data_IF_705041036543
#
_entry.id   IF_705041036543
#
_cell.length_a   1.000
_cell.length_b   1.000
_cell.length_c   1.000
_cell.angle_alpha   90.00
_cell.angle_beta   90.00
_cell.angle_gamma   90.00
#
_symmetry.space_group_name_H-M   'P 1'
#
loop_
_entity.id
_entity.type
_entity.pdbx_description
1 polymer ?
#
# COMPACT_ATOMS: atom_id res chain seq x y z
N UNK A 1 16.29 11.34 -7.10
CA UNK A 1 16.48 11.32 -8.68
C UNK A 1 17.88 11.31 -9.13
N UNK A 2 18.78 12.34 -8.71
CA UNK A 2 20.20 11.90 -9.10
C UNK A 2 21.29 10.72 -8.76
N UNK A 3 20.41 10.10 -8.20
CA UNK A 3 20.96 8.30 -7.74
C UNK A 3 19.75 7.44 -8.52
N UNK A 4 19.34 7.81 -9.30
CA UNK A 4 18.30 6.69 -9.87
C UNK A 4 16.98 6.77 -9.10
N UNK A 5 16.61 7.03 -8.05
CA UNK A 5 15.12 7.46 -7.57
C UNK A 5 13.99 7.79 -8.74
N UNK A 6 13.42 6.60 -9.35
CA UNK A 6 12.33 7.27 -10.39
C UNK A 6 10.73 7.37 -9.84
N UNK A 7 10.60 6.83 -8.55
CA UNK A 7 9.12 6.57 -8.29
C UNK A 7 9.56 6.85 -6.63
N UNK A 8 8.16 7.26 -5.89
CA UNK A 8 7.99 7.58 -4.57
C UNK A 8 6.08 7.21 -4.50
N UNK A 9 6.42 6.44 -2.94
CA UNK A 9 4.84 6.50 -2.61
C UNK A 9 4.68 7.06 -1.06
N UNK A 10 3.73 7.89 -1.32
CA UNK A 10 3.24 9.08 -0.22
C UNK A 10 2.62 8.16 0.97
N UNK A 11 2.52 8.78 1.99
CA UNK A 11 1.44 8.13 3.09
C UNK A 11 1.76 9.76 4.16
N UNK A 12 0.01 9.80 4.61
CA UNK A 12 -0.27 10.53 5.33
C UNK A 12 -0.07 10.47 6.69
N UNK A 13 0.10 11.41 7.36
CA UNK A 13 0.09 11.32 8.51
C UNK A 13 -0.28 12.87 9.21
N UNK A 14 -1.15 12.79 9.90
CA UNK A 14 -2.00 14.33 10.48
C UNK A 14 -2.44 13.96 12.33
N UNK A 15 -2.58 14.95 12.93
CA UNK A 15 -2.83 15.19 13.88
C UNK A 15 -4.08 15.18 14.39
N UNK A 16 -4.88 15.60 13.21
CA UNK A 16 -6.46 15.78 13.74
C UNK A 16 -7.11 14.75 12.86
N UNK A 17 -7.69 13.93 13.84
CA UNK A 17 -7.94 12.48 13.76
C UNK A 17 -9.64 12.47 14.02
N UNK A 18 -10.76 11.81 13.11
CA UNK A 18 -12.52 11.86 13.06
C UNK A 18 -12.89 11.03 12.91
N UNK A 19 -13.89 10.30 13.06
CA UNK A 19 -14.47 8.56 12.63
C UNK A 19 -14.67 8.71 11.14
N UNK A 20 -14.56 9.72 10.31
CA UNK A 20 -15.07 9.27 8.94
C UNK A 20 -13.05 9.59 8.29
N UNK A 21 -12.00 10.08 8.97
CA UNK A 21 -10.95 10.38 8.17
C UNK A 21 -11.28 11.37 7.74
N UNK A 22 -11.19 12.42 8.11
CA UNK A 22 -11.76 14.12 7.06
C UNK A 22 -10.93 14.45 6.09
N UNK A 23 -9.18 14.47 7.06
CA UNK A 23 -7.64 14.84 6.68
C UNK A 23 -7.48 13.63 5.78
N UNK A 24 -8.46 12.84 4.93
CA UNK A 24 -8.11 12.58 4.34
C UNK A 24 -7.92 12.69 2.98
N UNK A 25 -8.59 13.87 2.42
CA UNK A 25 -8.98 14.35 1.59
C UNK A 25 -9.81 16.09 1.67
N UNK A 26 -8.96 16.01 2.87
CA UNK A 26 -9.75 18.10 3.01
C UNK A 26 -8.84 18.56 2.00
N UNK A 27 -9.14 20.38 1.86
CA UNK A 27 -8.16 20.73 0.87
C UNK A 27 -7.08 20.88 1.74
N UNK A 28 -5.75 21.14 1.66
CA UNK A 28 -4.31 21.47 2.05
C UNK A 28 -3.80 20.27 3.11
N UNK A 29 -4.10 18.56 2.79
CA UNK A 29 -3.62 18.08 3.21
C UNK A 29 -2.45 17.62 3.16
N UNK A 30 -1.47 17.03 3.81
CA UNK A 30 0.17 16.65 3.38
C UNK A 30 0.27 15.98 2.22
N UNK A 31 -0.58 15.02 1.64
CA UNK A 31 -0.76 14.32 0.85
C UNK A 31 -0.70 14.74 -0.76
N UNK A 32 -1.88 15.37 -0.36
CA UNK A 32 -2.25 16.80 -0.96
C UNK A 32 -1.23 17.75 -2.12
N UNK A 33 -1.05 18.44 -0.96
CA UNK A 33 0.47 19.16 -1.07
C UNK A 33 1.68 18.77 -1.49
N UNK A 34 1.62 17.27 -0.77
CA UNK A 34 3.19 16.88 -1.41
C UNK A 34 3.36 16.52 -2.81
N UNK A 35 2.19 16.19 -3.38
CA UNK A 35 1.80 15.39 -4.43
C UNK A 35 1.98 16.48 -5.65
N UNK A 36 1.16 17.54 -5.35
CA UNK A 36 1.13 18.70 -5.82
C UNK A 36 2.11 19.15 -6.22
N UNK A 37 3.90 19.26 -5.29
CA UNK A 37 4.75 19.77 -5.09
C UNK A 37 5.84 19.18 -5.73
N UNK A 38 5.41 18.19 -5.94
CA UNK A 38 6.90 17.03 -6.31
C UNK A 38 6.22 16.57 -7.83
N UNK A 39 5.04 16.97 -8.03
CA UNK A 39 4.79 16.92 -10.04
C UNK A 39 5.56 18.42 -10.47
N UNK A 40 4.97 19.21 -9.80
CA UNK A 40 5.59 20.74 -10.13
C UNK A 40 7.14 20.70 -10.48
N UNK A 41 8.04 19.89 -9.37
CA UNK A 41 9.32 20.09 -8.92
C UNK A 41 10.33 19.22 -9.37
N UNK A 42 9.61 17.99 -10.02
CA UNK A 42 10.15 16.55 -10.71
C UNK A 42 8.74 16.10 -11.39
N UNK A 43 8.41 16.56 -12.66
CA UNK A 43 7.94 16.07 -13.64
C UNK A 43 7.94 14.53 -14.13
N UNK A 44 9.19 14.47 -13.78
CA UNK A 44 9.71 12.97 -14.46
C UNK A 44 9.39 11.78 -13.10
N UNK A 45 9.52 12.31 -11.60
CA UNK A 45 8.84 11.35 -10.76
C UNK A 45 7.66 10.67 -10.62
N UNK A 46 7.75 9.06 -10.66
CA UNK A 46 6.18 8.60 -10.52
C UNK A 46 6.07 8.78 -8.94
N UNK A 47 4.86 9.67 -9.23
CA UNK A 47 3.92 9.78 -7.69
C UNK A 47 2.69 9.12 -7.80
N UNK A 48 2.93 8.32 -6.44
CA UNK A 48 2.04 6.73 -6.20
C UNK A 48 1.35 7.33 -4.46
N UNK A 49 0.30 7.41 -4.04
CA UNK A 49 -0.57 7.46 -3.03
C UNK A 49 -1.58 6.43 -2.05
N UNK A 50 -0.71 6.09 -1.32
CA UNK A 50 -1.70 5.72 -0.39
C UNK A 50 -2.41 5.70 0.13
N UNK A 51 -4.11 5.06 -0.40
CA UNK A 51 -5.30 5.36 0.09
C UNK A 51 -5.79 4.19 0.72
N UNK A 52 -6.31 4.64 2.33
CA UNK A 52 -6.75 4.13 3.40
C UNK A 52 -7.41 5.13 4.23
N UNK A 53 -7.87 4.90 5.26
CA UNK A 53 -8.83 5.78 6.14
C UNK A 53 -7.78 5.60 7.51
N UNK A 54 -7.07 4.80 7.99
CA UNK A 54 -6.22 4.56 9.30
C UNK A 54 -5.13 5.24 9.71
N UNK A 55 -4.70 5.87 8.98
CA UNK A 55 -3.84 7.22 9.24
C UNK A 55 -4.61 8.64 9.31
N UNK A 56 -6.06 8.40 9.51
CA UNK A 56 -6.96 9.96 9.57
C UNK A 56 -7.96 9.82 10.33
N UNK A 57 -8.48 8.09 10.81
CA UNK A 57 -9.20 7.89 11.87
C UNK A 57 -9.34 7.60 13.20
N UNK A 58 -9.88 8.28 14.15
CA UNK A 58 -9.42 8.35 15.75
C UNK A 58 -9.77 6.83 16.00
N UNK A 59 -10.60 5.91 15.58
CA UNK A 59 -10.12 4.77 15.55
C UNK A 59 -9.34 3.74 15.11
N UNK A 60 -8.79 4.30 13.95
CA UNK A 60 -7.64 3.60 13.31
C UNK A 60 -7.83 2.44 12.35
N UNK A 61 -9.13 2.35 12.62
CA UNK A 61 -9.35 1.30 11.84
C UNK A 61 -9.62 2.05 9.89
N UNK A 62 -9.57 0.58 8.65
CA UNK A 62 -9.28 1.33 7.96
C UNK A 62 -10.92 1.38 6.72
N UNK A 63 -11.47 1.73 7.87
CA UNK A 63 -12.58 2.21 7.19
C UNK A 63 -13.95 2.68 8.16
N UNK A 64 -15.22 3.28 7.75
CA UNK A 64 -16.28 3.48 8.46
C UNK A 64 -16.55 2.46 9.23
N UNK A 65 -17.06 2.58 10.66
CA UNK A 65 -17.70 1.73 11.71
C UNK A 65 -19.25 2.08 11.69
N UNK A 66 -19.66 1.08 11.81
CA UNK A 66 -21.17 1.35 12.39
C UNK A 66 -21.75 0.54 13.07
N UNK A 67 -22.65 0.86 13.84
CA UNK A 67 -22.97 -0.08 15.18
C UNK A 67 -24.03 -1.12 14.99
N UNK A 68 -23.38 -2.27 14.97
CA UNK A 68 -24.26 -3.73 15.16
C UNK A 68 -24.62 -4.52 16.28
N UNK A 69 -25.69 -4.84 17.17
CA UNK A 69 -25.79 -5.01 18.23
C UNK A 69 -24.96 -4.49 19.16
N UNK A 70 -24.46 -3.34 19.34
CA UNK A 70 -23.50 -2.53 20.46
C UNK A 70 -21.66 -2.72 20.03
N UNK A 71 -21.90 -3.61 19.02
CA UNK A 71 -20.50 -3.75 18.49
C UNK A 71 -20.16 -3.11 17.56
N UNK A 72 -19.03 -2.40 17.40
CA UNK A 72 -18.04 -1.78 16.18
C UNK A 72 -17.83 -2.41 14.72
N UNK A 73 -18.65 -2.51 13.93
CA UNK A 73 -18.53 -3.07 12.66
C UNK A 73 -18.10 -2.28 11.32
N UNK A 74 -17.49 -2.65 10.43
CA UNK A 74 -16.88 -2.18 9.27
C UNK A 74 -18.23 -1.88 8.43
N UNK A 75 -18.73 -0.85 8.04
CA UNK A 75 -19.65 -0.59 6.96
C UNK A 75 -19.39 -0.04 5.53
N UNK A 76 -18.89 -1.64 5.02
CA UNK A 76 -18.26 -1.59 3.62
C UNK A 76 -18.93 -0.92 2.29
N UNK A 77 -20.06 -0.63 2.27
CA UNK A 77 -20.75 0.39 1.75
C UNK A 77 -20.44 1.81 2.20
N UNK A 78 -20.34 2.56 3.11
CA UNK A 78 -19.91 3.87 3.36
C UNK A 78 -18.39 3.93 2.78
N UNK A 79 -17.55 2.54 3.26
CA UNK A 79 -15.92 2.60 2.80
C UNK A 79 -15.47 2.82 2.07
N UNK A 80 -16.52 2.43 0.80
CA UNK A 80 -16.42 2.40 -0.74
C UNK A 80 -16.45 3.30 -1.01
N UNK A 81 -17.39 4.26 -0.76
CA UNK A 81 -18.28 5.85 -0.81
C UNK A 81 -16.73 6.81 -0.50
N UNK A 82 -16.06 6.42 0.66
CA UNK A 82 -15.55 7.45 1.17
C UNK A 82 -13.70 7.21 0.82
N UNK A 83 -13.82 5.78 0.16
CA UNK A 83 -12.03 5.67 -0.42
C UNK A 83 -12.09 5.72 -1.84
N UNK A 84 -13.26 5.94 -2.34
CA UNK A 84 -13.41 6.72 -3.86
C UNK A 84 -12.94 8.13 -3.94
N UNK A 85 -13.45 8.97 -3.03
CA UNK A 85 -13.01 10.55 -2.45
C UNK A 85 -11.66 10.57 -2.75
N UNK A 86 -11.76 9.83 -1.51
CA UNK A 86 -10.05 9.88 -1.04
C UNK A 86 -9.04 9.70 -2.29
N UNK A 87 -9.43 8.81 -3.05
CA UNK A 87 -8.49 8.05 -4.40
C UNK A 87 -8.61 9.57 -5.46
N UNK A 88 -9.76 9.96 -5.56
CA UNK A 88 -10.40 10.82 -6.72
C UNK A 88 -9.93 12.36 -6.00
N UNK A 89 -9.85 12.62 -4.98
CA UNK A 89 -8.53 13.93 -4.73
C UNK A 89 -7.24 13.79 -4.65
N UNK A 90 -6.74 12.38 -4.51
CA UNK A 90 -5.11 12.41 -5.28
C UNK A 90 -4.74 12.65 -6.67
N UNK A 91 -5.78 12.04 -7.18
CA UNK A 91 -5.65 11.74 -8.27
C UNK A 91 -5.79 13.67 -9.00
N UNK A 92 -6.77 14.43 -8.14
CA UNK A 92 -7.20 15.95 -8.86
C UNK A 92 -5.59 16.61 -8.26
N UNK A 93 -4.79 15.93 -7.52
CA UNK A 93 -3.58 16.28 -7.10
C UNK A 93 -2.58 16.14 -7.83
N UNK A 94 -2.53 15.19 -8.70
CA UNK A 94 -1.87 14.81 -9.75
C UNK A 94 -0.88 13.92 -9.83
N UNK A 95 -1.28 12.86 -8.59
CA UNK A 95 -1.01 11.52 -8.32
C UNK A 95 -1.33 10.73 -10.09
N UNK A 96 -0.15 9.77 -10.27
CA UNK A 96 -0.07 9.11 -11.32
C UNK A 96 -0.33 7.96 -10.81
N UNK A 97 -0.52 7.26 -9.49
CA UNK A 97 -1.06 6.17 -9.07
C UNK A 97 -1.99 6.10 -7.66
N UNK A 98 -2.75 5.39 -7.33
CA UNK A 98 -3.52 5.35 -6.10
C UNK A 98 -3.00 4.05 -5.53
N UNK A 99 -3.04 3.29 -4.18
CA UNK A 99 -2.76 2.38 -3.51
C UNK A 99 -3.33 1.96 -2.44
N UNK A 100 -4.91 1.71 -2.94
CA UNK A 100 -5.92 1.37 -1.82
C UNK A 100 -5.25 0.11 -1.07
N UNK A 101 -4.89 0.66 0.25
CA UNK A 101 -4.28 -0.74 1.27
C UNK A 101 -5.33 -1.58 2.55
N UNK A 102 -6.28 -0.78 2.16
CA UNK A 102 -7.71 -0.96 3.12
C UNK A 102 -8.67 -2.63 3.29
N UNK A 103 -8.09 -3.50 2.41
CA UNK A 103 -8.70 -4.80 1.95
C UNK A 103 -10.67 -4.63 2.10
N UNK A 104 -11.31 -3.34 1.96
CA UNK A 104 -12.38 -3.84 1.37
C UNK A 104 -12.81 -4.52 0.36
N UNK A 105 -13.72 -5.28 0.32
CA UNK A 105 -14.36 -6.07 -0.41
C UNK A 105 -14.86 -5.01 -1.86
N UNK A 106 -14.31 -5.27 -2.90
CA UNK A 106 -14.90 -4.36 -4.26
C UNK A 106 -14.42 -3.09 -4.12
N UNK A 107 -13.31 -2.48 -3.28
CA UNK A 107 -13.26 -1.28 -3.63
C UNK A 107 -12.10 -1.10 -4.75
N UNK A 108 -11.56 -1.77 -5.24
CA UNK A 108 -11.04 -1.36 -6.95
C UNK A 108 -11.94 -0.80 -7.98
N UNK A 109 -13.16 -1.55 -7.79
CA UNK A 109 -14.26 -1.49 -8.78
C UNK A 109 -15.17 -0.27 -8.63
N UNK A 110 -14.76 0.27 -7.28
CA UNK A 110 -15.49 1.46 -6.71
C UNK A 110 -14.47 2.74 -7.19
N UNK A 111 -13.24 2.38 -7.20
CA UNK A 111 -12.24 3.69 -7.57
C UNK A 111 -12.20 3.53 -8.73
N UNK A 112 -11.86 2.50 -9.67
CA UNK A 112 -12.35 2.81 -11.05
C UNK A 112 -13.54 3.16 -11.90
N UNK A 113 -14.21 2.64 -11.31
CA UNK A 113 -15.84 3.40 -11.54
C UNK A 113 -16.13 5.21 -11.36
N UNK A 114 -15.46 5.32 -10.37
CA UNK A 114 -15.50 6.80 -9.63
C UNK A 114 -14.31 7.74 -10.76
N UNK A 115 -13.23 7.12 -11.11
CA UNK A 115 -12.13 7.41 -11.69
C UNK A 115 -12.63 7.71 -13.27
N UNK A 116 -13.62 7.01 -13.58
CA UNK A 116 -14.01 6.58 -15.15
C UNK A 116 -15.18 7.97 -15.22
N UNK A 117 -15.95 8.31 -13.90
CA UNK A 117 -16.88 8.83 -13.96
C UNK A 117 -16.52 10.59 -13.70
N UNK A 118 -15.08 10.83 -13.72
CA UNK A 118 -14.70 11.95 -13.18
C UNK A 118 -13.47 12.36 -14.25
N UNK A 119 -13.15 11.77 -15.66
CA UNK A 119 -12.48 12.02 -16.35
C UNK A 119 -10.55 11.65 -16.02
N UNK A 120 -10.80 10.48 -14.80
CA UNK A 120 -9.67 10.32 -14.21
C UNK A 120 -8.56 8.65 -14.70
N UNK A 121 -9.30 7.70 -16.07
CA UNK A 121 -9.29 6.69 -16.48
C UNK A 121 -7.69 6.59 -16.92
N UNK A 122 -6.83 7.24 -16.86
CA UNK A 122 -5.34 7.49 -17.23
C UNK A 122 -4.63 7.37 -15.49
N UNK A 123 -5.28 7.73 -14.68
CA UNK A 123 -4.79 6.90 -13.01
C UNK A 123 -4.43 5.64 -13.24
N UNK A 124 -3.65 5.09 -12.30
CA UNK A 124 -3.14 3.48 -12.27
C UNK A 124 -3.36 3.15 -10.83
N UNK A 125 -4.22 1.90 -10.93
CA UNK A 125 -4.94 1.61 -9.47
C UNK A 125 -3.67 0.62 -9.09
N UNK A 126 -3.16 0.34 -8.16
CA UNK A 126 -1.73 -0.48 -7.25
C UNK A 126 -2.83 -1.50 -6.27
N UNK A 127 -3.19 -2.09 -6.56
CA UNK A 127 -4.41 -2.79 -5.81
C UNK A 127 -3.81 -3.68 -4.66
N UNK A 128 -3.37 -3.16 -3.25
CA UNK A 128 -3.01 -4.36 -2.05
C UNK A 128 -3.88 -5.78 -2.11
N UNK A 129 -3.63 -6.56 -2.77
CA UNK A 129 -4.10 -7.52 -3.16
C UNK A 129 -4.53 -8.56 -2.04
N UNK A 130 -2.76 -9.01 -1.43
CA UNK A 130 -2.52 -10.01 -0.60
C UNK A 130 -1.88 -9.56 0.42
N UNK A 131 -3.00 -8.33 1.55
CA UNK A 131 -2.36 -7.78 2.79
C UNK A 131 -2.94 -8.47 3.89
N UNK A 132 -2.01 -9.71 4.61
CA UNK A 132 -1.88 -10.21 5.51
C UNK A 132 -2.03 -9.21 6.96
N UNK A 133 -3.04 -10.07 8.45
CA UNK A 133 -2.86 -9.72 9.59
C UNK A 133 -1.62 -9.80 9.75
N UNK A 134 -0.56 -9.53 9.37
CA UNK A 134 0.60 -9.77 10.09
C UNK A 134 1.19 -8.89 11.22
N UNK A 135 1.66 -9.50 12.30
CA UNK A 135 2.48 -9.07 13.06
C UNK A 135 3.95 -7.89 12.25
N UNK A 136 4.26 -7.77 11.23
CA UNK A 136 5.62 -7.81 10.32
C UNK A 136 5.30 -5.74 10.28
N UNK A 137 4.42 -5.68 10.61
CA UNK A 137 4.23 -4.52 10.48
C UNK A 137 4.31 -3.59 11.31
N UNK A 138 4.33 -3.60 12.97
CA UNK A 138 4.84 -3.20 14.11
C UNK A 138 5.78 -1.71 13.59
N UNK A 139 6.71 -1.82 13.29
CA UNK A 139 7.57 -0.51 12.85
C UNK A 139 7.08 0.70 12.30
N UNK A 140 6.05 -0.03 11.28
CA UNK A 140 5.44 0.98 10.31
C UNK A 140 4.38 1.64 11.47
N UNK A 141 3.55 1.08 12.08
CA UNK A 141 2.74 1.60 13.24
C UNK A 141 3.02 2.81 14.14
N UNK A 142 4.08 2.42 14.38
CA UNK A 142 4.76 2.97 15.59
C UNK A 142 5.32 4.47 14.51
N UNK A 143 5.81 4.62 13.21
CA UNK A 143 6.10 5.50 12.65
C UNK A 143 5.03 6.64 12.38
N UNK A 144 3.91 6.05 12.02
CA UNK A 144 2.61 6.59 11.71
C UNK A 144 1.80 7.06 12.57
N UNK A 145 2.12 7.04 14.09
CA UNK A 145 1.48 6.86 15.48
C UNK A 145 -0.18 6.29 15.35
N UNK A 146 -0.01 5.50 14.99
CA UNK A 146 -1.19 4.43 15.10
C UNK A 146 -1.87 4.50 16.19
N UNK A 147 -3.43 5.24 16.31
CA UNK A 147 -4.12 4.82 17.49
C UNK A 147 -4.89 3.13 17.07
N UNK A 148 -5.05 3.03 16.26
CA UNK A 148 -5.61 1.30 16.63
C UNK A 148 -5.29 0.78 17.46
N UNK A 149 -6.68 -0.04 18.39
CA UNK A 149 -6.63 -1.13 18.98
C UNK A 149 -7.20 -2.00 18.93
N UNK A 150 -7.12 -3.52 19.17
CA UNK A 150 -7.65 -4.81 18.83
C UNK A 150 -6.89 -5.25 17.83
N UNK A 151 -7.71 -5.86 16.72
CA UNK A 151 -7.07 -6.56 15.27
C UNK A 151 -7.57 -6.42 14.19
N UNK A 152 -7.32 -6.30 13.04
CA UNK A 152 -7.72 -5.94 12.04
C UNK A 152 -8.09 -7.36 11.10
N UNK A 153 -8.19 -8.12 11.60
CA UNK A 153 -8.43 -10.12 11.11
C UNK A 153 -9.89 -9.92 10.64
N UNK A 154 -10.77 -8.93 10.46
CA UNK A 154 -12.31 -8.62 10.17
C UNK A 154 -12.04 -8.78 8.88
N UNK A 155 -10.98 -7.88 8.32
CA UNK A 155 -10.26 -7.60 6.63
C UNK A 155 -8.97 -8.17 6.05
N UNK A 156 -8.12 -7.76 6.73
CA UNK A 156 -7.00 -7.98 6.34
C UNK A 156 -6.95 -9.73 6.35
N UNK A 157 -5.99 -10.21 5.44
CA UNK A 157 -6.15 -12.07 5.17
C UNK A 157 -5.58 -12.52 6.21
N UNK A 158 -5.89 -13.53 6.60
CA UNK A 158 -5.14 -14.54 7.88
C UNK A 158 -3.58 -14.95 7.30
N UNK A 159 -3.15 -15.06 7.81
CA UNK A 159 -1.14 -14.97 7.41
C UNK A 159 -1.24 -16.72 6.90
N UNK A 160 -2.12 -17.75 7.63
CA UNK A 160 -1.42 -18.85 6.81
C UNK A 160 -2.29 -19.10 5.37
N UNK A 161 -3.48 -18.34 5.05
CA UNK A 161 -4.37 -18.28 3.79
C UNK A 161 -3.73 -18.09 2.56
N UNK A 162 -3.48 -19.11 1.46
CA UNK A 162 -3.49 -18.94 0.46
C UNK A 162 -4.55 -18.46 -0.54
N UNK A 163 -5.33 -19.12 -0.28
CA UNK A 163 -7.16 -19.35 -1.17
C UNK A 163 -7.66 -17.75 -1.10
N UNK A 164 -7.84 -16.74 0.23
CA UNK A 164 -8.01 -15.65 0.13
C UNK A 164 -7.58 -14.79 -0.50
N UNK A 165 -5.90 -14.95 -1.21
CA UNK A 165 -5.18 -14.36 -1.70
C UNK A 165 -5.37 -14.28 -3.10
N UNK A 166 -5.50 -15.67 -3.65
CA UNK A 166 -5.83 -16.20 -4.77
C UNK A 166 -7.40 -15.57 -5.32
N UNK A 167 -8.44 -15.85 -4.32
CA UNK A 167 -9.76 -15.01 -4.57
C UNK A 167 -9.93 -13.92 -4.68
N UNK A 168 -8.98 -13.05 -3.98
CA UNK A 168 -8.79 -11.55 -4.01
C UNK A 168 -8.14 -11.16 -5.22
N UNK A 169 -7.61 -11.36 -5.63
CA UNK A 169 -6.22 -11.22 -6.93
C UNK A 169 -7.18 -11.40 -8.16
N UNK A 170 -8.46 -12.25 -8.69
CA UNK A 170 -9.37 -12.64 -9.45
C UNK A 170 -10.51 -11.11 -9.30
N UNK A 171 -10.49 -11.33 -8.32
CA UNK A 171 -11.69 -10.23 -7.77
C UNK A 171 -10.88 -8.42 -8.15
N UNK A 172 -9.84 -8.46 -7.93
CA UNK A 172 -9.35 -6.91 -7.80
C UNK A 172 -8.72 -6.80 -9.92
N UNK A 173 -8.30 -7.90 -10.08
CA UNK A 173 -7.65 -7.73 -11.57
C UNK A 173 -9.08 -7.89 -12.15
N UNK A 174 -10.57 -8.44 -12.46
CA UNK A 174 -11.55 -8.39 -12.72
C UNK A 174 -12.06 -6.86 -12.35
N UNK A 175 -11.93 -6.03 -11.47
CA UNK A 175 -12.45 -4.45 -11.10
C UNK A 175 -11.24 -4.09 -11.46
N UNK A 176 -10.43 -4.15 -12.27
CA UNK A 176 -9.54 -3.54 -13.14
C UNK A 176 -8.66 -2.96 -12.38
N UNK A 177 -8.03 -3.31 -11.29
CA UNK A 177 -6.56 -2.83 -11.00
C UNK A 177 -5.12 -3.40 -11.84
N UNK A 178 -4.52 -2.20 -12.16
CA UNK A 178 -3.30 -2.09 -13.00
C UNK A 178 -2.30 -3.04 -12.86
N UNK A 179 -1.70 -3.20 -11.47
CA UNK A 179 -1.15 -4.20 -10.71
C UNK A 179 -1.84 -4.60 -9.18
N UNK A 180 -0.98 -5.34 -8.51
CA UNK A 180 -1.23 -6.19 -7.23
C UNK A 180 -0.04 -6.53 -6.55
N UNK A 181 -0.40 -5.68 -5.18
CA UNK A 181 0.78 -6.09 -4.31
C UNK A 181 0.42 -7.17 -3.19
N UNK A 182 1.24 -8.00 -3.05
CA UNK A 182 1.68 -8.95 -1.71
C UNK A 182 2.09 -8.28 -0.49
N UNK A 183 1.60 -7.97 0.48
CA UNK A 183 2.49 -7.39 1.62
C UNK A 183 2.15 -7.80 3.07
N UNK A 184 2.99 -8.60 3.69
CA UNK A 184 4.85 -8.56 3.89
C UNK A 184 4.83 -9.48 2.62
N UNK A 185 5.91 -9.42 1.72
CA UNK A 185 6.73 -9.89 1.25
C UNK A 185 7.79 -11.26 1.26
N UNK A 186 8.59 -11.16 1.66
CA UNK A 186 9.70 -12.19 2.44
C UNK A 186 9.35 -13.52 2.85
N UNK A 187 7.86 -13.52 3.78
CA UNK A 187 7.23 -14.83 4.19
C UNK A 187 6.31 -15.00 3.22
N UNK A 188 5.93 -14.55 1.99
CA UNK A 188 5.13 -14.91 1.28
C UNK A 188 5.28 -14.65 -0.75
N UNK A 189 6.15 -15.04 -0.49
CA UNK A 189 7.07 -14.96 -1.87
C UNK A 189 6.07 -16.57 -2.65
N UNK A 190 5.73 -17.64 -1.89
CA UNK A 190 4.99 -18.48 -2.44
C UNK A 190 3.50 -17.85 -3.06
N UNK A 191 2.86 -16.88 -2.70
CA UNK A 191 1.99 -16.08 -3.36
C UNK A 191 2.73 -15.26 -4.30
N UNK A 192 3.65 -14.39 -4.06
CA UNK A 192 4.31 -13.58 -5.27
C UNK A 192 4.11 -14.63 -6.49
N UNK A 193 4.67 -15.56 -6.40
CA UNK A 193 5.08 -16.50 -7.47
C UNK A 193 4.05 -17.29 -8.28
N UNK A 194 2.73 -17.36 -7.42
CA UNK A 194 1.29 -17.57 -7.71
C UNK A 194 0.57 -16.65 -8.40
N UNK A 195 0.87 -15.81 -7.91
CA UNK A 195 0.38 -14.47 -8.90
C UNK A 195 1.23 -13.81 -9.91
N UNK A 196 2.21 -14.01 -9.99
CA UNK A 196 3.48 -13.78 -11.24
C UNK A 196 2.99 -15.13 -12.32
N UNK A 197 3.27 -16.16 -11.99
CA UNK A 197 2.49 -17.09 -12.88
C UNK A 197 0.90 -17.15 -13.52
N UNK A 198 0.39 -16.51 -13.06
CA UNK A 198 -1.31 -15.83 -14.02
C UNK A 198 -1.02 -14.78 -14.93
N UNK A 199 0.68 -14.25 -14.81
CA UNK A 199 0.88 -13.21 -16.10
C UNK A 199 -0.42 -12.61 -16.70
N UNK A 200 -1.21 -11.74 -16.15
CA UNK A 200 -1.94 -10.76 -15.98
C UNK A 200 -2.00 -9.59 -15.56
N UNK A 201 -1.37 -8.99 -14.64
CA UNK A 201 -0.99 -7.77 -14.48
C UNK A 201 0.40 -7.94 -13.46
N UNK A 202 1.59 -6.53 -13.37
CA UNK A 202 2.56 -6.84 -12.63
C UNK A 202 2.14 -6.83 -11.37
N UNK A 203 3.14 -8.14 -10.37
CA UNK A 203 3.40 -8.05 -9.22
C UNK A 203 4.40 -7.50 -8.36
N UNK A 204 3.65 -6.48 -7.31
CA UNK A 204 4.27 -5.67 -6.61
C UNK A 204 4.48 -5.96 -5.00
N UNK A 205 5.91 -6.25 -4.84
CA UNK A 205 6.24 -6.53 -3.45
C UNK A 205 6.18 -5.69 -2.26
N UNK A 206 5.42 -5.63 -1.20
CA UNK A 206 5.93 -4.63 0.00
C UNK A 206 7.18 -5.46 1.00
N UNK A 207 8.21 -4.63 0.95
CA UNK A 207 9.02 -5.10 2.06
C UNK A 207 9.00 -4.69 3.22
N UNK A 208 8.23 -4.68 4.06
CA UNK A 208 7.55 -3.90 5.17
C UNK A 208 8.82 -3.97 6.44
N UNK A 209 7.98 -2.50 7.19
CA UNK A 209 9.31 -2.23 8.23
C UNK A 209 9.45 -3.55 9.08
N UNK A 210 8.91 -3.97 9.56
CA UNK A 210 9.11 -5.40 10.30
C UNK A 210 10.29 -6.52 9.43
N UNK A 211 9.93 -6.37 8.31
CA UNK A 211 11.14 -7.08 7.37
C UNK A 211 12.19 -6.51 7.21
N UNK A 212 12.23 -5.06 6.94
CA UNK A 212 13.55 -4.05 6.87
C UNK A 212 14.29 -4.18 8.45
N UNK A 213 13.60 -4.05 8.91
CA UNK A 213 14.24 -4.07 10.96
C UNK A 213 15.20 -5.37 11.18
N UNK A 214 14.25 -6.51 10.34
CA UNK A 214 14.99 -7.96 10.51
C UNK A 214 16.37 -7.87 9.81
N UNK A 215 16.16 -7.75 8.42
CA UNK A 215 17.28 -7.37 7.19
C UNK A 215 18.45 -7.19 7.79
N UNK A 216 18.12 -5.53 8.65
CA UNK A 216 18.85 -4.26 9.29
C UNK A 216 19.85 -5.47 9.86
N UNK A 217 18.85 -5.71 11.11
CA UNK A 217 19.52 -6.42 12.27
C UNK A 217 20.56 -7.16 12.16
N UNK A 218 20.11 -8.30 11.46
CA UNK A 218 20.46 -9.41 10.98
C UNK A 218 21.89 -8.86 10.06
N UNK A 219 22.12 -7.86 8.92
CA UNK A 219 23.17 -7.61 8.14
C UNK A 219 23.80 -6.98 9.18
N UNK A 220 23.56 -5.83 10.09
CA UNK A 220 24.65 -5.17 11.14
C UNK A 220 25.52 -6.45 11.72
N UNK A 221 24.59 -7.33 12.16
CA UNK A 221 25.46 -8.10 13.47
C UNK A 221 26.24 -9.38 12.66
N UNK A 222 25.95 -9.25 11.42
CA UNK A 222 26.96 -10.06 10.67
C UNK A 222 28.16 -9.49 9.97
N UNK A 223 28.23 -8.32 9.87
CA UNK A 223 28.76 -7.39 9.20
C UNK A 223 28.50 -7.35 7.17
N UNK A 224 27.29 -7.65 7.18
CA UNK A 224 27.09 -8.73 5.55
C UNK A 224 26.13 -8.00 5.22
N UNK A 225 25.47 -6.80 5.73
CA UNK A 225 24.06 -5.63 5.16
C UNK A 225 24.16 -5.62 3.71
N UNK A 226 25.14 -5.22 2.79
CA UNK A 226 24.82 -5.57 1.25
C UNK A 226 24.06 -6.83 0.67
N UNK A 227 24.84 -7.76 1.02
CA UNK A 227 24.95 -9.03 0.84
C UNK A 227 23.17 -9.56 1.10
N UNK A 228 22.91 -9.07 2.10
CA UNK A 228 21.54 -9.45 2.86
C UNK A 228 20.80 -8.97 2.09
N UNK A 229 20.65 -7.99 1.83
CA UNK A 229 20.03 -6.67 1.24
C UNK A 229 19.74 -7.33 -0.16
N UNK A 230 20.71 -7.64 -0.78
CA UNK A 230 20.25 -7.74 -2.02
C UNK A 230 19.90 -9.19 -1.98
N UNK A 231 20.16 -9.82 -1.59
CA UNK A 231 19.93 -11.85 -1.75
C UNK A 231 18.37 -11.69 -1.35
N UNK A 232 17.46 -10.75 0.06
CA UNK A 232 16.24 -10.73 0.05
C UNK A 232 15.66 -9.93 -0.82
N UNK A 233 15.76 -9.01 -1.85
CA UNK A 233 15.09 -8.57 -2.90
C UNK A 233 15.50 -9.30 -4.66
N UNK A 234 16.64 -9.86 -4.23
CA UNK A 234 16.84 -11.06 -5.71
C UNK A 234 15.71 -11.95 -5.40
N UNK A 235 15.67 -12.63 -4.39
CA UNK A 235 14.34 -13.57 -3.52
C UNK A 235 13.16 -13.24 -4.51
N UNK A 236 12.79 -12.00 -4.26
CA UNK A 236 11.32 -11.21 -4.09
C UNK A 236 11.20 -11.48 -6.08
N UNK A 237 12.45 -10.56 -6.75
CA UNK A 237 12.14 -10.59 -7.96
C UNK A 237 12.31 -11.66 -8.54
N UNK A 238 13.12 -12.67 -7.91
CA UNK A 238 12.88 -14.79 -8.35
C UNK A 238 11.98 -14.66 -8.24
N UNK A 239 11.44 -14.53 -7.33
CA UNK A 239 9.26 -14.81 -7.32
C UNK A 239 8.24 -14.49 -8.36
N UNK A 240 8.82 -13.08 -9.37
CA UNK A 240 8.25 -12.88 -10.53
C UNK A 240 7.63 -11.40 -9.43
N UNK A 241 8.08 -10.97 -8.65
CA UNK A 241 8.02 -9.56 -8.56
C UNK A 241 8.54 -8.44 -9.44
N UNK A 242 7.37 -7.40 -10.27
CA UNK A 242 8.17 -6.38 -11.59
C UNK A 242 8.68 -5.32 -10.14
N UNK A 243 8.05 -5.01 -9.45
CA UNK A 243 8.24 -4.08 -8.36
C UNK A 243 8.29 -4.38 -6.99
N UNK A 244 9.56 -3.24 -6.59
CA UNK A 244 9.55 -3.53 -4.91
C UNK A 244 9.42 -2.23 -4.53
N UNK A 245 8.20 -2.09 -3.48
CA UNK A 245 8.56 -1.09 -2.18
C UNK A 245 8.90 -1.47 -0.86
N UNK A 246 10.06 -0.53 -0.87
CA UNK A 246 11.48 -1.02 0.10
C UNK A 246 11.94 0.09 0.86
N UNK A 247 11.74 -0.04 2.23
CA UNK A 247 12.58 1.26 3.00
C UNK A 247 14.19 1.13 2.61
N UNK A 248 15.02 0.12 1.84
CA UNK A 248 16.37 -0.09 1.70
C UNK A 248 16.59 0.72 0.23
N UNK A 249 15.83 1.38 -0.15
CA UNK A 249 15.86 2.36 -1.55
C UNK A 249 16.74 2.72 -1.90
N UNK A 250 16.93 3.97 -0.65
CA UNK A 250 18.28 4.81 -0.56
C UNK A 250 19.45 3.86 -0.65
N UNK A 251 19.70 2.85 0.12
CA UNK A 251 20.58 2.68 0.35
C UNK A 251 20.90 1.68 -0.69
N UNK A 252 20.16 1.01 -1.21
CA UNK A 252 20.40 -0.07 -2.71
C UNK A 252 21.18 0.93 -3.68
N UNK A 253 19.98 1.85 -3.71
CA UNK A 253 20.93 3.36 -5.33
C UNK A 253 22.12 3.83 -4.67
N UNK A 254 22.56 3.53 -3.73
CA UNK A 254 24.02 4.48 -2.85
C UNK A 254 24.70 2.66 -2.89
N UNK A 255 24.68 1.68 -2.82
CA UNK A 255 25.53 0.56 -2.34
C UNK A 255 25.69 -0.55 -3.46
N UNK A 256 23.68 -0.66 -3.90
CA UNK A 256 23.79 -2.02 -4.70
C UNK A 256 23.60 -1.34 -6.42
N UNK A 257 23.87 -0.08 -6.60
CA UNK A 257 23.20 0.11 -8.03
C UNK A 257 23.74 -0.59 -9.30
N UNK A 258 24.90 -1.11 -9.17
CA UNK A 258 25.24 -2.43 -10.52
C UNK A 258 24.35 -3.80 -9.96
N UNK A 259 23.23 -3.84 -10.22
CA UNK A 259 22.66 -5.43 -9.86
C UNK A 259 23.07 -5.98 -11.91
#
# INVERSE_FOLDING_TARGET
>A
MAKGLSSVMLFGVVDDKDARGSMADADATPVIKCTGALRRALPELLVACDVCMCEYTDHGHCGILRDVDGEPVLDNARTLERLSSIALAYAKAGAHMVCPSDMMDNRIGAIRQTFNANGFEHVSIMAYTSKKASVMYAPFRDAVESTFQGDRKRYQHPVGSTSHAALAFERDVQQGADSVIVKPSLFYSDIVASFAAKKTVPVVCYLVSGEYKMVKDYGDSTNSLESVVREAHLGLLRAGASVLITYFTPYILDRCAKW
#
